data_IF_192247272022
#
_entry.id   IF_192247272022
#
_cell.length_a   1.000
_cell.length_b   1.000
_cell.length_c   1.000
_cell.angle_alpha   90.00
_cell.angle_beta   90.00
_cell.angle_gamma   90.00
#
_symmetry.space_group_name_H-M   'P 1'
#
loop_
_entity.id
_entity.type
_entity.pdbx_description
1 polymer ?
#
# COMPACT_ATOMS: atom_id res chain seq x y z
N UNK A 1 21.04 41.76 -21.64
CA UNK A 1 19.85 42.13 -20.82
C UNK A 1 19.21 41.37 -19.47
N UNK A 2 19.73 41.19 -18.11
CA UNK A 2 19.77 40.42 -17.14
C UNK A 2 18.11 39.51 -17.03
N UNK A 3 18.50 38.42 -17.00
CA UNK A 3 17.28 37.30 -16.37
C UNK A 3 16.24 38.16 -15.29
N UNK A 4 15.20 38.46 -15.01
CA UNK A 4 14.41 39.47 -13.94
C UNK A 4 14.33 38.14 -12.99
N UNK A 5 15.24 37.80 -12.14
CA UNK A 5 15.11 36.99 -10.61
C UNK A 5 13.73 37.20 -9.79
N UNK A 6 13.08 38.15 -9.89
CA UNK A 6 12.23 38.46 -9.16
C UNK A 6 10.55 37.84 -9.53
N UNK A 7 10.93 37.59 -11.09
CA UNK A 7 9.56 37.32 -12.02
C UNK A 7 10.03 35.80 -11.45
N UNK A 8 11.30 35.07 -11.28
CA UNK A 8 11.27 33.57 -11.04
C UNK A 8 11.15 32.89 -9.51
N UNK A 9 11.11 34.31 -8.71
CA UNK A 9 10.69 33.87 -7.01
C UNK A 9 9.51 33.30 -6.85
N UNK A 10 8.16 33.43 -7.53
CA UNK A 10 6.89 32.40 -7.10
C UNK A 10 7.56 30.96 -7.83
N UNK A 11 8.19 30.78 -8.75
CA UNK A 11 8.49 29.89 -9.36
C UNK A 11 9.07 29.06 -8.61
N UNK A 12 10.05 29.47 -7.60
CA UNK A 12 10.94 28.95 -6.70
C UNK A 12 10.33 28.12 -5.90
N UNK A 13 9.51 29.02 -5.04
CA UNK A 13 8.64 28.69 -4.04
C UNK A 13 8.01 27.85 -3.97
N UNK A 14 6.81 27.67 -5.27
CA UNK A 14 6.45 26.69 -5.96
C UNK A 14 7.02 25.28 -6.48
N UNK A 15 8.40 25.43 -6.74
CA UNK A 15 8.92 24.13 -7.04
C UNK A 15 9.60 23.69 -5.61
N UNK A 16 9.71 24.28 -4.56
CA UNK A 16 10.61 23.82 -3.43
C UNK A 16 9.28 23.78 -2.48
N UNK A 17 8.32 23.92 -2.65
CA UNK A 17 7.00 23.46 -1.67
C UNK A 17 6.64 22.09 -2.36
N UNK A 18 6.72 21.78 -3.62
CA UNK A 18 6.31 20.79 -4.11
C UNK A 18 7.42 19.64 -3.77
N UNK A 19 9.27 19.82 -3.74
CA UNK A 19 9.77 19.33 -3.50
C UNK A 19 9.50 18.23 -2.53
N UNK A 20 9.49 19.41 -1.39
CA UNK A 20 9.38 19.35 0.10
C UNK A 20 8.31 18.24 0.06
N UNK A 21 6.89 18.13 -0.26
CA UNK A 21 5.83 17.57 0.02
C UNK A 21 6.36 16.37 -0.97
N UNK A 22 6.67 16.21 -1.95
CA UNK A 22 6.79 14.99 -2.78
C UNK A 22 7.92 13.66 -1.65
N UNK A 23 9.22 14.62 -1.37
CA UNK A 23 10.02 13.75 -0.34
C UNK A 23 9.59 13.36 0.69
N UNK A 24 8.97 14.57 1.83
CA UNK A 24 7.97 14.28 2.60
C UNK A 24 7.14 12.76 2.74
N UNK A 25 6.13 12.62 1.29
CA UNK A 25 5.46 11.65 1.08
C UNK A 25 6.49 10.52 0.88
N UNK A 26 7.15 10.19 -0.37
CA UNK A 26 8.19 9.22 -0.41
C UNK A 26 8.72 9.10 0.68
N UNK A 27 9.37 9.66 2.17
CA UNK A 27 9.86 8.71 3.19
C UNK A 27 8.81 8.49 4.10
N UNK A 28 7.80 9.19 3.99
CA UNK A 28 6.63 8.56 4.77
C UNK A 28 6.35 6.93 4.39
N UNK A 29 6.01 6.99 3.13
CA UNK A 29 5.39 5.81 2.06
C UNK A 29 7.12 4.87 2.77
N UNK A 30 8.06 5.02 2.43
CA UNK A 30 9.30 4.22 2.71
C UNK A 30 9.08 3.29 4.35
N UNK A 31 8.62 4.35 5.34
CA UNK A 31 8.98 3.87 6.48
C UNK A 31 7.66 3.17 6.49
N UNK A 32 6.42 3.59 6.21
CA UNK A 32 5.00 2.70 6.08
C UNK A 32 5.22 0.86 5.51
N UNK A 33 6.40 0.94 4.71
CA UNK A 33 6.57 0.04 4.10
C UNK A 33 7.45 -1.00 4.26
N UNK A 34 7.89 -0.88 5.69
CA UNK A 34 9.11 -1.38 6.56
C UNK A 34 10.37 -1.35 5.09
N UNK A 35 10.37 -0.12 5.16
CA UNK A 35 11.74 -0.03 4.47
C UNK A 35 12.03 -0.37 2.97
N UNK A 36 10.59 -0.50 2.29
CA UNK A 36 10.57 -1.43 1.51
C UNK A 36 9.82 -0.07 0.39
N UNK A 37 10.24 -0.10 -1.29
CA UNK A 37 9.06 0.81 -2.20
C UNK A 37 7.98 0.10 -1.52
N UNK A 38 6.69 0.98 -2.37
CA UNK A 38 5.14 0.80 -2.72
C UNK A 38 5.16 0.02 -3.86
N UNK A 39 4.19 -0.68 -3.73
CA UNK A 39 3.83 -1.44 -4.70
C UNK A 39 2.73 -1.03 -5.47
N UNK A 40 3.17 -0.63 -6.68
CA UNK A 40 1.87 0.24 -7.62
C UNK A 40 1.27 -0.71 -8.29
N UNK A 41 -0.01 -0.12 -8.93
CA UNK A 41 -0.53 -1.07 -9.74
C UNK A 41 -0.59 -2.70 -9.90
N UNK A 42 -1.05 -2.95 -8.52
CA UNK A 42 -1.49 -4.61 -7.58
C UNK A 42 -2.44 -4.93 -8.71
N UNK A 43 -2.60 -6.43 -9.15
CA UNK A 43 -3.65 -7.28 -10.16
C UNK A 43 -4.74 -8.22 -8.93
N UNK A 44 -4.86 -9.06 -9.53
CA UNK A 44 -6.29 -9.45 -8.60
C UNK A 44 -5.47 -10.35 -7.79
N UNK A 45 -4.33 -11.13 -8.29
CA UNK A 45 -3.88 -12.01 -7.50
C UNK A 45 -2.94 -11.02 -6.26
N UNK A 46 -2.34 -9.98 -6.32
CA UNK A 46 -1.75 -9.05 -5.18
C UNK A 46 -2.97 -8.70 -4.69
N UNK A 47 -3.85 -8.38 -5.29
CA UNK A 47 -5.21 -7.53 -4.73
C UNK A 47 -6.79 -8.80 -4.65
N UNK A 48 -7.08 -9.53 -3.82
CA UNK A 48 -8.22 -10.04 -3.75
C UNK A 48 -9.36 -9.28 -3.48
N UNK A 49 -10.08 -8.90 -4.33
CA UNK A 49 -11.87 -8.45 -4.08
C UNK A 49 -12.35 -8.37 -5.10
N UNK A 50 -13.70 -9.30 -5.98
CA UNK A 50 -13.89 -8.99 -7.06
C UNK A 50 -15.11 -7.80 -6.84
N UNK A 51 -14.08 -6.77 -6.99
CA UNK A 51 -14.73 -5.13 -7.46
C UNK A 51 -15.11 -5.08 -8.80
N UNK A 52 -15.85 -6.13 -9.82
CA UNK A 52 -16.67 -5.55 -10.82
C UNK A 52 -17.58 -6.24 -10.72
N UNK A 53 -18.61 -5.28 -10.06
CA UNK A 53 -20.26 -5.08 -10.15
C UNK A 53 -20.89 -4.46 -9.29
N UNK A 54 -21.54 -3.07 -9.18
CA UNK A 54 -21.90 -2.46 -7.73
C UNK A 54 -21.02 -1.92 -7.03
N UNK A 55 -20.49 -0.59 -6.98
CA UNK A 55 -20.51 0.55 -6.36
C UNK A 55 -21.47 0.79 -5.17
N UNK A 56 -21.95 0.95 -4.39
CA UNK A 56 -22.41 2.30 -3.55
C UNK A 56 -22.44 2.14 -1.84
N UNK A 57 -21.80 3.15 -1.03
CA UNK A 57 -22.42 3.20 -0.12
C UNK A 57 -21.34 2.61 1.16
N UNK A 58 -20.42 3.39 1.91
CA UNK A 58 -20.07 3.74 3.33
C UNK A 58 -19.82 2.60 4.07
N UNK A 59 -18.17 2.25 3.99
CA UNK A 59 -17.14 2.29 5.30
C UNK A 59 -17.35 1.65 6.18
N UNK A 60 -17.86 -0.12 6.23
CA UNK A 60 -17.27 -1.11 7.07
C UNK A 60 -16.52 -2.26 6.68
N UNK A 61 -16.04 -2.28 5.98
CA UNK A 61 -15.00 -3.36 5.33
C UNK A 61 -13.55 -3.24 4.58
N UNK A 62 -12.90 -2.40 6.07
CA UNK A 62 -11.58 -2.63 6.13
C UNK A 62 -11.17 -3.99 6.21
N UNK A 63 -10.18 -4.34 4.81
CA UNK A 63 -9.36 -5.84 4.43
C UNK A 63 -9.97 -6.56 4.16
N UNK A 64 -10.56 -7.09 3.11
CA UNK A 64 -10.52 -8.52 1.92
C UNK A 64 -9.48 -7.77 1.29
N UNK A 65 -7.82 -7.94 1.15
CA UNK A 65 -7.23 -6.48 0.50
C UNK A 65 -6.27 -7.45 -0.72
N UNK A 66 -5.20 -8.48 -0.04
CA UNK A 66 -4.05 -9.01 -0.43
C UNK A 66 -4.17 -10.45 -0.27
N UNK A 67 -4.39 -11.62 -1.50
CA UNK A 67 -4.25 -13.20 -1.13
C UNK A 67 -2.96 -13.27 -0.79
N UNK A 68 -1.54 -12.85 -1.89
CA UNK A 68 -0.42 -12.78 -1.36
C UNK A 68 -0.14 -12.18 -0.28
N UNK A 69 -0.21 -10.81 -0.46
CA UNK A 69 0.62 -10.42 1.11
C UNK A 69 -0.09 -10.56 2.21
N UNK A 70 -1.61 -10.99 2.48
CA UNK A 70 -1.62 -11.64 3.72
C UNK A 70 -1.49 -13.30 3.58
N UNK A 71 -0.92 -13.96 2.73
CA UNK A 71 -0.03 -15.36 3.25
C UNK A 71 1.32 -14.58 3.46
N UNK A 72 2.10 -13.59 3.00
CA UNK A 72 3.08 -13.19 3.27
C UNK A 72 3.56 -12.91 4.67
N UNK A 73 2.33 -12.03 5.36
CA UNK A 73 2.08 -11.54 6.55
C UNK A 73 1.82 -13.09 7.49
N UNK A 74 1.28 -13.68 7.36
CA UNK A 74 1.49 -15.40 7.47
C UNK A 74 2.37 -15.45 8.00
N UNK A 75 2.80 -15.76 7.15
CA UNK A 75 4.15 -16.80 7.24
C UNK A 75 5.60 -15.68 7.72
N UNK A 76 5.14 -14.41 7.64
CA UNK A 76 6.58 -13.31 8.20
C UNK A 76 6.50 -12.90 9.65
N UNK A 77 4.93 -12.74 10.05
CA UNK A 77 4.55 -11.61 11.05
C UNK A 77 4.48 -9.67 10.49
N UNK A 78 5.44 -9.51 9.41
CA UNK A 78 5.80 -8.72 8.81
C UNK A 78 4.74 -8.05 7.51
N UNK A 79 4.71 -6.77 7.28
CA UNK A 79 3.74 -6.46 6.29
C UNK A 79 4.09 -6.60 4.78
N UNK A 80 5.48 -6.67 4.92
CA UNK A 80 6.01 -6.42 3.84
C UNK A 80 7.47 -7.60 4.06
N UNK A 81 7.22 -8.26 4.96
CA UNK A 81 8.48 -10.00 5.22
C UNK A 81 8.74 -10.57 3.61
N UNK A 82 9.36 -11.13 3.37
CA UNK A 82 9.54 -12.01 2.87
C UNK A 82 10.37 -13.05 3.11
N UNK A 83 10.37 -14.43 3.16
CA UNK A 83 10.86 -15.44 3.81
C UNK A 83 11.43 -16.62 2.46
N UNK A 84 12.61 -17.35 2.12
CA UNK A 84 12.75 -17.98 1.23
C UNK A 84 13.53 -18.96 2.22
N UNK A 85 12.80 -19.28 3.26
CA UNK A 85 12.70 -20.98 3.80
C UNK A 85 12.31 -22.16 3.02
N UNK A 86 12.36 -22.92 3.01
CA UNK A 86 11.81 -24.38 2.45
C UNK A 86 10.91 -24.66 3.38
N UNK A 87 10.71 -24.42 4.70
CA UNK A 87 9.76 -24.84 5.72
C UNK A 87 8.76 -23.69 6.09
N UNK A 88 7.44 -23.95 6.17
CA UNK A 88 6.77 -23.21 6.50
C UNK A 88 6.98 -22.74 8.11
N UNK A 89 6.69 -21.59 8.57
CA UNK A 89 6.81 -21.98 10.26
C UNK A 89 5.95 -22.41 10.90
N UNK A 90 6.22 -22.96 12.15
CA UNK A 90 4.79 -23.43 13.09
C UNK A 90 4.11 -22.97 13.14
N UNK A 91 2.77 -23.44 12.89
CA UNK A 91 0.91 -23.10 13.19
C UNK A 91 0.84 -22.20 12.12
N UNK A 92 1.69 -21.94 10.80
CA UNK A 92 1.19 -21.64 9.50
C UNK A 92 -0.23 -22.80 9.08
N UNK A 93 0.10 -23.80 9.00
CA UNK A 93 -1.30 -24.85 9.24
C UNK A 93 -2.72 -24.21 9.36
N UNK A 94 -2.78 -24.11 10.54
CA UNK A 94 -3.75 -23.64 11.47
C UNK A 94 -4.15 -21.89 11.15
N UNK A 95 -3.11 -21.06 10.71
CA UNK A 95 -3.24 -19.80 10.76
C UNK A 95 -4.97 -19.40 9.51
N UNK A 96 -4.78 -20.62 8.88
CA UNK A 96 -6.19 -19.96 7.92
C UNK A 96 -7.06 -19.63 8.10
N UNK A 97 -7.91 -18.02 8.48
CA UNK A 97 -9.18 -17.48 8.28
C UNK A 97 -9.97 -17.83 6.53
N UNK A 98 -11.33 -17.96 7.14
CA UNK A 98 -12.52 -18.14 6.39
C UNK A 98 -13.15 -16.78 6.68
N UNK A 99 -13.20 -15.48 5.67
CA UNK A 99 -13.94 -14.47 5.65
C UNK A 99 -15.13 -14.50 5.23
N UNK A 100 -15.66 -14.84 6.28
CA UNK A 100 -17.17 -14.42 6.42
C UNK A 100 -17.87 -12.83 5.47
N UNK A 101 -19.08 -12.85 4.68
CA UNK A 101 -19.55 -11.93 4.16
C UNK A 101 -20.95 -11.52 5.02
N UNK A 102 -21.13 -10.37 5.05
CA UNK A 102 -22.93 -10.09 5.86
C UNK A 102 -23.34 -10.35 4.09
N UNK A 103 -25.07 -11.25 4.42
CA UNK A 103 -25.32 -11.62 3.98
C UNK A 103 -26.27 -10.10 3.24
N UNK A 104 -26.66 -9.70 1.79
CA UNK A 104 -26.91 -8.52 1.06
C UNK A 104 -28.19 -9.11 0.81
N UNK A 105 -29.29 -8.13 1.34
CA UNK A 105 -30.79 -8.38 1.38
C UNK A 105 -31.02 -7.44 0.39
#
# INVERSE_FOLDING_TARGET
MGVPFEALIPYGIIIGMYCVTGAGLAVTKYVANDGKKARWNRDVWDKVGLTYLLAETLSLMLTIQQQMMERDYRITGTLRGQSTNAEAPTGFEVSNPWKLEKRQY
#
